data_IF_724914557212
#
_entry.id   IF_724914557212
#
_cell.length_a   1.000
_cell.length_b   1.000
_cell.length_c   1.000
_cell.angle_alpha   90.00
_cell.angle_beta   90.00
_cell.angle_gamma   90.00
#
_symmetry.space_group_name_H-M   'P 1'
#
loop_
_entity.id
_entity.type
_entity.pdbx_description
1 polymer ?
#
# COMPACT_ATOMS: atom_id res chain seq x y z
N UNK A 1 29.32 -25.48 19.24
CA UNK A 1 28.40 -24.34 18.42
C UNK A 1 27.29 -24.36 18.66
N UNK A 2 26.71 -23.54 19.80
CA UNK A 2 25.11 -24.23 20.29
C UNK A 2 24.21 -23.12 19.96
N UNK A 3 23.13 -23.89 19.64
CA UNK A 3 22.06 -22.78 19.39
C UNK A 3 21.21 -21.88 20.27
N UNK A 4 21.44 -20.28 19.42
CA UNK A 4 20.61 -19.45 19.38
C UNK A 4 19.44 -19.16 19.30
N UNK A 5 18.33 -20.36 19.85
CA UNK A 5 16.93 -20.78 19.61
C UNK A 5 16.51 -20.08 20.69
N UNK A 6 16.43 -18.49 20.66
CA UNK A 6 15.12 -17.57 21.43
C UNK A 6 14.07 -17.71 20.90
N UNK A 7 12.93 -18.76 20.74
CA UNK A 7 11.98 -18.39 20.64
C UNK A 7 11.41 -16.69 21.27
N UNK A 8 11.39 -16.23 20.21
CA UNK A 8 10.80 -14.72 20.86
C UNK A 8 8.96 -14.89 20.89
N UNK A 9 9.06 -15.70 22.15
CA UNK A 9 7.53 -15.47 22.84
C UNK A 9 6.32 -14.32 22.47
N UNK A 10 6.33 -13.82 21.43
CA UNK A 10 5.35 -12.98 20.87
C UNK A 10 3.78 -13.28 21.74
N UNK A 11 3.65 -13.77 22.46
CA UNK A 11 2.69 -14.07 23.18
C UNK A 11 1.99 -13.65 24.08
N UNK A 12 2.53 -12.06 24.77
CA UNK A 12 2.01 -11.07 25.12
C UNK A 12 0.56 -10.34 24.62
N UNK A 13 -0.54 -11.19 24.50
CA UNK A 13 -1.68 -10.48 23.95
C UNK A 13 -1.74 -9.02 24.52
N UNK A 14 -1.69 -8.22 23.65
CA UNK A 14 -1.83 -6.47 23.80
C UNK A 14 -3.21 -6.61 23.67
N UNK A 15 -4.17 -5.74 25.12
CA UNK A 15 -5.36 -5.36 25.48
C UNK A 15 -5.68 -4.48 24.34
N UNK A 16 -6.64 -4.63 23.70
CA UNK A 16 -7.76 -3.82 22.85
C UNK A 16 -7.72 -2.91 23.25
N UNK A 17 -7.61 -2.31 24.91
CA UNK A 17 -8.11 -1.12 25.60
C UNK A 17 -6.49 -0.35 25.74
N UNK A 18 -5.55 -1.01 25.21
CA UNK A 18 -4.35 -0.49 25.06
C UNK A 18 -4.02 0.88 24.06
N UNK A 19 -3.68 1.94 24.54
CA UNK A 19 -3.91 3.10 23.98
C UNK A 19 -3.21 2.97 22.25
N UNK A 20 -2.15 2.37 22.50
CA UNK A 20 -1.72 2.24 20.88
C UNK A 20 -1.15 0.49 20.76
N UNK A 21 -2.92 -0.08 20.66
CA UNK A 21 -3.32 -0.99 20.90
C UNK A 21 -3.28 -1.71 19.02
N UNK A 22 -3.56 -0.78 18.27
CA UNK A 22 -3.65 -0.70 16.18
C UNK A 22 -1.76 -1.10 16.28
N UNK A 23 -1.38 -0.31 16.50
CA UNK A 23 0.67 -0.06 16.27
C UNK A 23 1.45 -1.15 16.70
N UNK A 24 0.85 -1.77 17.90
CA UNK A 24 1.44 -2.67 18.45
C UNK A 24 1.30 -3.93 17.60
N UNK A 25 -0.25 -4.16 17.49
CA UNK A 25 -1.30 -4.96 16.46
C UNK A 25 -0.14 -5.05 14.84
N UNK A 26 0.07 -4.04 14.11
CA UNK A 26 0.75 -3.98 13.27
C UNK A 26 2.68 -4.07 13.56
N UNK A 27 2.87 -4.47 14.48
CA UNK A 27 3.93 -4.82 14.35
C UNK A 27 4.41 -5.97 15.04
N UNK A 28 3.49 -6.80 15.43
CA UNK A 28 3.31 -8.11 15.25
C UNK A 28 2.92 -8.62 14.28
N UNK A 29 1.91 -8.11 12.95
CA UNK A 29 2.05 -9.00 12.40
C UNK A 29 3.20 -8.91 10.87
N UNK A 30 3.95 -7.50 11.08
CA UNK A 30 5.28 -7.92 10.81
C UNK A 30 6.24 -8.68 11.00
N UNK A 31 6.38 -8.48 12.24
CA UNK A 31 7.21 -9.93 12.65
C UNK A 31 6.92 -11.21 12.03
N UNK A 32 5.60 -11.53 12.24
CA UNK A 32 4.94 -12.98 12.00
C UNK A 32 5.20 -12.82 10.61
N UNK A 33 5.07 -11.54 9.72
CA UNK A 33 5.22 -11.86 8.12
C UNK A 33 6.40 -12.59 7.72
N UNK A 34 7.40 -12.34 8.82
CA UNK A 34 9.25 -12.63 8.81
C UNK A 34 9.14 -13.81 9.13
N UNK A 35 9.00 -14.47 10.20
CA UNK A 35 8.64 -15.90 10.41
C UNK A 35 8.12 -16.48 8.90
N UNK A 36 7.36 -16.02 8.87
CA UNK A 36 6.44 -17.21 7.66
C UNK A 36 6.60 -16.70 5.83
N UNK A 37 7.56 -15.93 5.87
CA UNK A 37 8.58 -16.34 5.00
C UNK A 37 8.06 -14.76 4.00
N UNK A 38 6.66 -14.12 4.13
CA UNK A 38 6.13 -13.25 3.59
C UNK A 38 6.89 -11.82 3.07
N UNK A 39 7.69 -11.47 4.57
CA UNK A 39 8.30 -10.21 4.34
C UNK A 39 9.87 -10.98 4.69
N UNK A 40 10.81 -9.67 4.81
CA UNK A 40 12.33 -9.63 5.28
C UNK A 40 12.37 -9.26 6.52
N UNK A 41 13.15 -8.94 7.19
CA UNK A 41 14.13 -8.01 8.01
C UNK A 41 13.85 -6.81 7.75
N UNK A 42 14.78 -6.36 6.26
CA UNK A 42 14.65 -4.94 6.16
C UNK A 42 12.71 -4.28 6.19
N UNK A 43 12.01 -5.14 5.82
CA UNK A 43 10.52 -5.26 6.33
C UNK A 43 10.36 -4.16 7.55
N UNK A 44 11.06 -4.67 8.63
CA UNK A 44 10.75 -4.67 10.06
C UNK A 44 11.19 -3.42 10.16
N UNK A 45 12.82 -2.59 9.68
CA UNK A 45 13.40 -1.26 9.67
C UNK A 45 12.41 -0.15 8.65
N UNK A 46 11.58 -0.69 7.41
CA UNK A 46 11.28 -0.06 6.85
C UNK A 46 9.13 0.63 7.41
N UNK A 47 9.15 -0.71 8.53
CA UNK A 47 7.69 -0.45 9.13
C UNK A 47 7.95 0.56 10.53
N UNK A 48 9.09 0.50 10.78
CA UNK A 48 9.35 1.24 11.95
C UNK A 48 9.56 2.45 11.79
N UNK A 49 10.17 3.38 10.07
CA UNK A 49 10.51 4.16 10.23
C UNK A 49 9.33 4.80 9.68
N UNK A 50 8.27 4.19 9.17
CA UNK A 50 6.77 4.51 8.66
C UNK A 50 6.42 4.77 9.92
N UNK A 51 6.33 4.31 11.21
CA UNK A 51 5.64 4.07 12.29
C UNK A 51 5.89 5.47 13.22
N UNK A 52 7.16 6.18 12.87
CA UNK A 52 7.72 7.15 13.18
C UNK A 52 6.42 8.33 13.15
N UNK A 53 6.40 8.20 11.38
CA UNK A 53 5.34 9.50 10.75
C UNK A 53 4.01 9.49 11.48
N UNK A 54 3.31 8.09 11.80
CA UNK A 54 2.10 7.68 12.00
C UNK A 54 2.03 8.46 13.34
N UNK A 55 3.09 8.27 14.21
CA UNK A 55 3.13 8.58 15.53
C UNK A 55 2.88 10.56 15.72
N UNK A 56 3.72 11.20 14.87
CA UNK A 56 4.12 12.57 14.49
C UNK A 56 2.37 13.15 14.14
N UNK A 57 1.60 12.22 12.89
CA UNK A 57 0.69 12.62 12.87
C UNK A 57 -0.69 12.26 13.77
N UNK A 58 -0.17 11.33 14.74
CA UNK A 58 -1.34 10.72 15.59
C UNK A 58 -1.78 10.21 15.73
N UNK A 59 -1.96 9.11 14.53
CA UNK A 59 -2.39 7.96 14.86
C UNK A 59 -3.46 7.21 14.56
N UNK A 60 -3.82 8.91 13.72
CA UNK A 60 -5.35 8.86 13.04
C UNK A 60 -5.07 9.17 11.41
N UNK A 61 -6.64 9.05 10.97
CA UNK A 61 -6.95 9.34 9.73
C UNK A 61 -7.48 10.58 9.50
N UNK A 62 -6.57 11.73 9.10
CA UNK A 62 -6.83 13.32 9.23
C UNK A 62 -7.32 13.49 7.72
N UNK A 63 -8.07 14.62 7.88
CA UNK A 63 -8.91 15.38 6.85
C UNK A 63 -8.28 15.61 5.05
N UNK A 64 -7.05 15.64 5.19
CA UNK A 64 -5.97 16.04 3.95
C UNK A 64 -5.91 14.01 2.97
N UNK A 65 -5.80 13.24 4.63
CA UNK A 65 -5.63 11.54 3.90
C UNK A 65 -7.56 11.11 3.38
N UNK A 66 -8.18 11.44 3.99
CA UNK A 66 -9.90 11.78 3.32
C UNK A 66 -9.94 12.24 1.86
N UNK A 67 -9.23 13.18 2.28
CA UNK A 67 -9.60 14.01 0.55
C UNK A 67 -8.85 13.04 -0.52
N UNK A 68 -7.65 12.34 -0.22
CA UNK A 68 -6.49 11.74 -0.68
C UNK A 68 -7.01 10.37 -1.12
N UNK A 69 -8.04 9.72 0.20
CA UNK A 69 -9.04 8.53 -0.39
C UNK A 69 -10.15 8.63 -1.19
N UNK A 70 -10.70 9.97 -0.71
CA UNK A 70 -11.67 10.09 -2.29
C UNK A 70 -11.39 10.34 -3.71
N UNK A 71 -10.21 10.93 -3.98
CA UNK A 71 -9.60 11.30 -4.97
C UNK A 71 -8.76 10.03 -5.32
N UNK A 72 -8.37 9.17 -4.56
CA UNK A 72 -8.25 7.51 -4.64
C UNK A 72 -8.86 6.57 -5.33
N UNK A 73 -10.07 6.93 -5.10
CA UNK A 73 -11.43 6.10 -5.05
C UNK A 73 -11.87 6.47 -6.42
N UNK A 74 -11.95 7.94 -7.04
CA UNK A 74 -12.61 8.21 -8.04
C UNK A 74 -11.39 8.12 -9.28
N UNK A 75 -10.16 7.95 -9.39
CA UNK A 75 -9.33 7.23 -10.06
C UNK A 75 -9.63 5.85 -10.44
N UNK A 76 -9.80 5.29 -9.30
CA UNK A 76 -9.31 3.88 -9.44
C UNK A 76 -10.93 3.40 -9.93
N UNK A 77 -12.24 3.67 -9.52
CA UNK A 77 -13.17 3.97 -10.66
C UNK A 77 -13.29 4.45 -12.14
N UNK A 78 -12.24 5.51 -12.39
CA UNK A 78 -12.15 5.36 -13.62
C UNK A 78 -10.81 5.14 -14.53
N UNK A 79 -10.04 4.27 -13.81
CA UNK A 79 -9.91 3.38 -14.73
C UNK A 79 -10.00 1.94 -15.55
N UNK A 80 -9.12 2.13 -16.52
CA UNK A 80 -9.76 0.43 -17.39
C UNK A 80 -9.68 -0.74 -17.12
N UNK A 81 -8.18 -0.93 -16.46
CA UNK A 81 -7.39 -1.52 -15.68
C UNK A 81 -6.30 -1.21 -14.65
N UNK A 82 -7.39 -0.64 -13.61
CA UNK A 82 -6.87 -0.94 -12.35
C UNK A 82 -5.76 -2.08 -11.84
N UNK A 83 -4.78 -2.09 -11.30
CA UNK A 83 -3.96 -3.00 -10.49
C UNK A 83 -3.89 -2.70 -8.96
N UNK A 84 -3.96 -3.97 -8.14
CA UNK A 84 -3.08 -3.30 -6.61
C UNK A 84 -1.84 -4.12 -6.47
N UNK A 85 -0.72 -3.42 -6.79
CA UNK A 85 0.58 -3.84 -6.44
C UNK A 85 1.02 -4.48 -5.02
N UNK A 86 1.01 -5.45 -4.50
CA UNK A 86 1.71 -6.31 -3.12
C UNK A 86 3.23 -6.04 -2.65
N UNK A 87 3.57 -6.17 -1.71
CA UNK A 87 4.53 -5.94 -1.35
C UNK A 87 4.28 -6.98 -0.21
N UNK A 88 6.03 -7.31 0.56
CA UNK A 88 6.16 -8.01 1.80
C UNK A 88 5.12 -7.31 2.85
N UNK A 89 5.66 -6.01 3.02
CA UNK A 89 4.78 -5.75 4.41
C UNK A 89 2.85 -5.48 3.69
N UNK A 90 2.93 -5.36 2.63
CA UNK A 90 1.72 -4.91 2.47
C UNK A 90 0.77 -6.30 3.10
N UNK A 91 1.61 -7.41 2.27
CA UNK A 91 0.87 -8.83 2.65
C UNK A 91 1.15 -9.18 3.90
N UNK A 92 1.89 -8.83 4.61
CA UNK A 92 1.83 -9.11 6.16
C UNK A 92 0.54 -8.19 7.15
N UNK A 93 0.69 -6.57 6.41
CA UNK A 93 -0.25 -5.91 7.01
C UNK A 93 -2.03 -5.90 7.62
N UNK A 94 -1.83 -6.15 5.84
CA UNK A 94 -3.53 -5.89 5.57
C UNK A 94 -3.67 -6.86 4.16
N UNK A 95 -3.68 -8.16 4.05
CA UNK A 95 -4.03 -9.16 3.48
C UNK A 95 -5.62 -9.23 3.10
N UNK A 96 -6.29 -9.49 3.85
CA UNK A 96 -7.54 -9.16 3.79
C UNK A 96 -8.39 -7.95 3.23
N UNK A 97 -7.82 -6.95 4.11
CA UNK A 97 -8.33 -5.47 3.48
C UNK A 97 -7.97 -5.10 1.92
N UNK A 98 -6.79 -5.73 1.58
CA UNK A 98 -6.33 -5.51 0.09
C UNK A 98 -6.90 -6.80 -1.18
N UNK A 99 -7.60 -7.81 0.02
CA UNK A 99 -8.47 -8.92 -0.91
C UNK A 99 -10.02 -8.26 -1.33
N UNK A 100 -10.35 -7.69 0.09
CA UNK A 100 -11.88 -7.15 -0.23
C UNK A 100 -11.42 -5.72 -1.04
N UNK A 101 -10.73 -5.08 -1.23
CA UNK A 101 -10.47 -3.91 -2.23
C UNK A 101 -10.53 -4.11 -3.67
N UNK A 102 -9.52 -5.51 -3.64
CA UNK A 102 -9.73 -6.27 -5.35
C UNK A 102 -10.88 -6.67 -5.71
N UNK A 103 -11.75 -7.26 -4.66
CA UNK A 103 -12.99 -7.91 -4.80
C UNK A 103 -14.11 -6.63 -5.35
N UNK A 104 -13.91 -5.74 -4.54
CA UNK A 104 -14.88 -4.50 -4.53
C UNK A 104 -14.58 -4.40 -6.05
N UNK A 105 -13.39 -3.80 -6.16
CA UNK A 105 -13.14 -3.25 -7.80
C UNK A 105 -12.64 -4.02 -8.88
N UNK A 106 -13.28 -5.26 -8.92
CA UNK A 106 -12.59 -6.41 -9.84
C UNK A 106 -11.40 -6.21 -10.20
N UNK A 107 -10.65 -5.96 -9.64
CA UNK A 107 -9.32 -5.99 -10.46
C UNK A 107 -7.84 -6.82 -9.73
N UNK A 108 -7.20 -7.45 -10.51
CA UNK A 108 -5.84 -7.96 -10.00
C UNK A 108 -5.24 -7.60 -8.58
N UNK A 109 -4.75 -8.67 -7.95
CA UNK A 109 -3.65 -8.07 -6.93
C UNK A 109 -2.00 -9.02 -7.82
N UNK A 110 -1.39 -8.03 -7.87
CA UNK A 110 -0.22 -8.62 -8.84
C UNK A 110 1.09 -8.42 -7.05
N UNK A 111 1.69 -9.50 -6.98
CA UNK A 111 3.35 -9.37 -6.69
C UNK A 111 4.49 -8.64 -7.23
N UNK A 112 4.90 -7.80 -6.86
CA UNK A 112 6.45 -7.27 -7.16
C UNK A 112 7.56 -6.49 -5.93
N UNK A 113 8.12 -7.40 -5.66
CA UNK A 113 8.93 -6.85 -4.44
C UNK A 113 10.33 -6.55 -4.85
N UNK A 114 11.14 -5.86 -4.04
CA UNK A 114 12.17 -5.72 -3.94
C UNK A 114 13.57 -7.09 -3.85
N UNK A 115 13.85 -7.43 -2.98
CA UNK A 115 14.70 -8.75 -2.72
C UNK A 115 13.61 -9.90 -3.12
N UNK A 116 14.10 -9.85 -4.46
CA UNK A 116 12.85 -11.23 -5.27
C UNK A 116 13.32 -12.26 -4.49
N UNK A 117 12.90 -13.47 -4.13
CA UNK A 117 12.61 -14.65 -4.25
C UNK A 117 11.37 -15.73 -4.28
N UNK A 118 11.85 -16.45 -4.99
CA UNK A 118 10.90 -17.59 -5.77
C UNK A 118 10.01 -17.99 -4.33
N UNK A 119 10.76 -18.12 -3.41
CA UNK A 119 9.96 -19.18 -2.05
C UNK A 119 8.85 -17.92 -1.48
N UNK A 120 9.33 -16.22 -1.56
CA UNK A 120 8.55 -15.01 -0.84
C UNK A 120 7.84 -14.82 -1.41
N UNK A 121 7.62 -15.03 -2.77
CA UNK A 121 6.28 -14.91 -4.12
C UNK A 121 5.87 -15.90 -4.09
N UNK A 122 5.98 -17.34 -3.18
CA UNK A 122 5.15 -18.29 -3.39
C UNK A 122 4.43 -17.92 -2.12
N UNK A 123 5.23 -17.61 -1.12
CA UNK A 123 4.20 -17.35 0.54
C UNK A 123 3.42 -16.30 0.33
N UNK A 124 3.76 -15.26 -0.11
CA UNK A 124 2.85 -13.90 -0.04
C UNK A 124 1.46 -14.69 -1.07
N UNK A 125 1.42 -14.95 -2.18
CA UNK A 125 0.27 -15.53 -3.20
C UNK A 125 -0.60 -16.54 -2.64
N UNK A 126 0.46 -17.57 -1.67
CA UNK A 126 -0.56 -18.34 -0.47
C UNK A 126 -1.29 -17.81 0.65
N UNK A 127 -0.79 -16.42 1.09
CA UNK A 127 -1.49 -15.82 2.00
C UNK A 127 -2.39 -15.05 1.42
N UNK A 128 -2.63 -14.54 0.49
CA UNK A 128 -3.62 -13.60 -0.27
C UNK A 128 -4.86 -14.72 -0.80
N UNK A 129 -4.20 -15.61 -1.21
CA UNK A 129 -5.61 -17.21 -2.21
C UNK A 129 -5.89 -17.72 -0.42
N UNK A 130 -5.66 -17.66 0.52
CA UNK A 130 -5.91 -18.49 1.76
C UNK A 130 -7.10 -17.07 2.32
N UNK A 131 -6.82 -15.86 2.01
CA UNK A 131 -7.60 -14.49 2.56
C UNK A 131 -8.68 -14.53 1.15
N UNK A 132 -8.86 -15.22 0.65
CA UNK A 132 -9.79 -15.52 -0.86
C UNK A 132 -9.58 -14.67 -1.78
N UNK A 133 -8.49 -14.12 -1.72
CA UNK A 133 -8.06 -13.62 -3.60
C UNK A 133 -8.27 -14.76 -4.56
N UNK A 134 -8.98 -14.31 -5.80
CA UNK A 134 -9.25 -14.61 -6.73
C UNK A 134 -7.96 -14.93 -8.09
N UNK A 135 -7.59 -13.52 -7.95
CA UNK A 135 -6.36 -13.43 -9.23
C UNK A 135 -5.30 -12.82 -8.35
N UNK A 136 -4.37 -13.65 -8.34
CA UNK A 136 -3.05 -13.10 -7.54
C UNK A 136 -2.00 -13.50 -8.55
N UNK A 137 -1.60 -12.29 -9.47
CA UNK A 137 -0.58 -12.08 -10.36
C UNK A 137 0.73 -12.29 -9.96
N UNK A 138 1.56 -13.07 -10.86
CA UNK A 138 3.29 -13.28 -10.35
C UNK A 138 4.08 -12.23 -11.67
N UNK A 139 5.29 -11.74 -10.87
CA UNK A 139 6.16 -11.17 -12.20
C UNK A 139 6.55 -12.27 -13.28
N UNK A 140 6.34 -11.91 -14.73
CA UNK A 140 6.94 -12.15 -15.59
C UNK A 140 8.38 -12.02 -15.94
N UNK A 141 9.43 -12.51 -16.37
CA UNK A 141 10.56 -12.17 -17.16
C UNK A 141 10.68 -11.32 -18.03
N UNK A 142 9.63 -11.76 -19.03
CA UNK A 142 9.41 -10.81 -20.57
C UNK A 142 8.72 -9.74 -20.29
N UNK A 143 8.11 -9.24 -19.35
CA UNK A 143 7.17 -8.25 -19.23
C UNK A 143 8.45 -7.28 -18.15
N UNK A 144 8.98 -6.18 -18.61
CA UNK A 144 9.06 -5.06 -18.06
C UNK A 144 9.08 -3.83 -17.97
N UNK A 145 9.02 -2.83 -16.57
CA UNK A 145 8.80 -1.66 -16.62
C UNK A 145 10.46 -1.11 -16.75
N UNK A 146 9.74 0.25 -17.64
CA UNK A 146 11.24 1.28 -18.43
C UNK A 146 11.54 2.02 -16.98
N UNK A 147 12.48 2.60 -17.44
CA UNK A 147 13.09 3.76 -15.87
C UNK A 147 13.70 2.90 -14.65
N UNK A 148 13.18 1.55 -14.29
CA UNK A 148 13.79 0.94 -13.48
C UNK A 148 15.04 -0.13 -13.86
N UNK A 149 16.11 -0.47 -13.12
CA UNK A 149 16.81 -1.45 -12.83
C UNK A 149 16.37 -2.80 -11.74
N UNK A 150 16.01 -2.01 -10.86
CA UNK A 150 16.04 -3.11 -10.29
C UNK A 150 14.97 -4.49 -10.40
N UNK A 151 14.86 -5.05 -9.71
CA UNK A 151 13.91 -6.81 -9.64
C UNK A 151 12.67 -6.24 -9.95
N UNK A 152 12.09 -5.35 -9.11
CA UNK A 152 10.62 -4.48 -9.44
C UNK A 152 10.14 -4.33 -10.54
N UNK A 153 11.84 -4.15 -11.59
CA UNK A 153 10.94 -4.18 -13.39
C UNK A 153 10.52 -5.44 -13.76
N UNK A 154 10.34 -6.47 -13.03
CA UNK A 154 9.54 -7.57 -13.45
C UNK A 154 8.24 -7.04 -13.22
N UNK A 155 7.74 -7.56 -14.12
CA UNK A 155 5.47 -7.43 -13.69
C UNK A 155 4.94 -8.53 -14.57
N UNK A 156 3.25 -8.58 -14.21
CA UNK A 156 2.73 -9.33 -15.14
C UNK A 156 2.31 -8.83 -16.09
N UNK A 157 1.86 -9.42 -17.19
CA UNK A 157 1.75 -8.80 -18.41
C UNK A 157 -0.36 -8.21 -18.30
N UNK A 158 -0.87 -8.82 -17.86
CA UNK A 158 -2.36 -9.21 -17.27
C UNK A 158 -2.49 -7.79 -16.05
N UNK A 159 -1.23 -7.65 -15.27
CA UNK A 159 -1.26 -6.92 -14.26
C UNK A 159 -0.71 -5.04 -14.56
N UNK A 160 0.17 -4.78 -13.82
CA UNK A 160 1.25 -3.54 -13.79
C UNK A 160 1.48 -2.93 -15.08
N UNK A 161 1.69 -4.27 -16.28
CA UNK A 161 2.39 -3.63 -17.67
C UNK A 161 1.05 -3.44 -17.93
N UNK A 162 0.00 -3.77 -18.47
CA UNK A 162 -0.97 -3.22 -19.31
C UNK A 162 -1.94 -1.86 -18.29
N UNK A 163 -1.38 -1.93 -17.12
CA UNK A 163 -2.51 -0.79 -16.19
C UNK A 163 -2.12 0.42 -16.65
N UNK A 164 -3.29 0.99 -16.57
CA UNK A 164 -3.63 2.70 -16.79
C UNK A 164 -3.38 3.56 -15.51
N UNK A 165 -3.92 2.22 -13.79
CA UNK A 165 -3.76 2.99 -12.64
C UNK A 165 -3.44 2.18 -11.98
N UNK A 166 -2.14 2.71 -11.11
CA UNK A 166 -1.11 1.20 -10.24
C UNK A 166 -1.59 1.70 -8.80
N UNK A 167 -2.25 1.01 -8.21
CA UNK A 167 -2.99 1.79 -6.33
C UNK A 167 -1.36 0.31 -5.95
N UNK A 168 -0.62 1.30 -5.13
CA UNK A 168 0.72 0.66 -3.99
C UNK A 168 0.73 1.11 -3.27
N UNK A 169 -0.01 0.23 -1.84
CA UNK A 169 0.42 0.30 -0.61
C UNK A 169 1.86 0.50 0.14
N UNK A 170 2.42 0.92 0.18
CA UNK A 170 3.78 1.33 0.93
C UNK A 170 4.86 1.29 -0.55
N UNK A 171 5.28 2.52 -0.94
CA UNK A 171 6.13 2.51 -2.66
C UNK A 171 7.85 2.62 -2.67
N UNK A 172 8.34 2.19 -3.12
CA UNK A 172 9.82 2.84 -3.54
C UNK A 172 9.58 3.86 -4.55
N UNK A 173 9.94 4.67 -4.33
CA UNK A 173 10.26 6.21 -4.95
C UNK A 173 11.21 6.19 -6.82
N UNK A 174 11.74 4.94 -6.57
CA UNK A 174 12.38 4.54 -7.97
C UNK A 174 11.13 4.03 -8.98
N UNK A 175 10.54 3.18 -8.30
CA UNK A 175 9.40 2.63 -9.21
C UNK A 175 7.88 3.74 -8.92
N UNK A 176 7.87 4.29 -7.92
CA UNK A 176 6.76 5.55 -8.44
C UNK A 176 7.31 6.06 -9.64
N UNK A 177 8.49 6.72 -9.62
CA UNK A 177 8.85 7.25 -10.74
C UNK A 177 8.63 7.06 -12.00
N UNK A 178 9.13 5.83 -12.19
CA UNK A 178 9.35 4.86 -13.37
C UNK A 178 7.84 4.53 -14.18
N UNK A 179 6.90 4.20 -12.96
CA UNK A 179 5.37 4.18 -13.37
C UNK A 179 4.65 5.48 -13.87
N UNK A 180 5.09 6.81 -13.23
CA UNK A 180 4.32 7.84 -13.56
C UNK A 180 5.08 8.12 -14.80
N UNK A 181 6.44 7.96 -15.25
CA UNK A 181 7.18 8.59 -16.48
C UNK A 181 6.92 7.86 -17.23
N UNK A 182 6.10 6.36 -17.23
CA UNK A 182 5.22 5.59 -18.22
C UNK A 182 4.12 5.96 -18.45
N UNK A 183 3.42 7.27 -17.82
CA UNK A 183 1.86 7.71 -18.02
C UNK A 183 0.91 6.80 -17.39
N UNK A 184 1.07 6.52 -16.38
CA UNK A 184 0.30 5.65 -15.37
C UNK A 184 -0.10 6.01 -14.53
N UNK A 185 -1.63 6.28 -13.81
CA UNK A 185 -2.13 7.02 -12.42
C UNK A 185 -1.43 6.17 -11.56
N UNK A 186 -0.57 6.82 -10.53
CA UNK A 186 0.10 5.99 -9.29
C UNK A 186 -0.49 6.47 -8.00
N UNK A 187 -0.84 5.81 -7.38
CA UNK A 187 -2.10 5.76 -5.85
C UNK A 187 -1.03 5.18 -5.17
N UNK A 188 -0.58 5.94 -4.37
CA UNK A 188 0.26 5.62 -3.09
C UNK A 188 -0.10 5.67 -1.66
N UNK A 189 -0.11 5.00 -0.74
CA UNK A 189 -0.16 5.41 0.95
C UNK A 189 1.75 5.31 1.21
N UNK A 190 1.51 6.10 1.90
CA UNK A 190 3.11 6.86 2.75
C UNK A 190 2.94 7.72 3.88
N UNK A 191 3.15 7.56 5.01
CA UNK A 191 3.54 8.34 5.99
C UNK A 191 3.67 9.32 6.17
N UNK A 192 5.07 9.02 5.41
CA UNK A 192 6.11 10.58 4.94
C UNK A 192 5.97 11.27 4.36
N UNK A 193 4.92 12.56 3.70
CA UNK A 193 4.77 13.06 2.90
C UNK A 193 6.01 14.04 2.20
N UNK A 194 7.42 13.93 2.77
CA UNK A 194 8.44 14.62 2.13
C UNK A 194 9.37 13.51 1.37
N UNK A 195 8.66 12.10 1.65
CA UNK A 195 9.21 11.06 0.73
C UNK A 195 9.15 11.18 -0.81
N UNK A 196 10.28 10.76 -1.58
CA UNK A 196 10.50 10.79 -2.82
C UNK A 196 9.07 10.20 -3.62
N UNK A 197 8.39 9.17 -2.97
CA UNK A 197 7.50 8.47 -3.24
C UNK A 197 6.13 9.22 -3.65
N UNK A 198 6.19 10.09 -2.04
CA UNK A 198 4.55 10.91 -1.70
C UNK A 198 4.86 12.19 -2.63
N UNK A 199 6.13 12.61 -2.99
CA UNK A 199 6.06 13.73 -4.15
C UNK A 199 6.31 13.47 -5.45
N UNK A 200 6.32 11.78 -5.70
CA UNK A 200 6.06 12.09 -7.28
C UNK A 200 4.47 11.37 -7.70
N UNK A 201 4.06 10.67 -6.57
CA UNK A 201 3.20 10.00 -7.00
C UNK A 201 1.63 11.15 -7.55
N UNK A 202 0.73 10.50 -8.02
CA UNK A 202 -0.74 11.02 -8.23
C UNK A 202 -0.99 11.63 -7.51
N UNK A 203 -1.75 10.33 -6.89
CA UNK A 203 -2.44 10.54 -5.11
C UNK A 203 -1.74 9.48 -4.22
N UNK A 204 -1.11 10.82 -2.99
CA UNK A 204 -0.50 10.29 -1.79
C UNK A 204 -1.59 10.08 -1.03
N UNK A 205 -1.89 9.23 -0.13
CA UNK A 205 -3.07 8.75 0.99
C UNK A 205 -1.83 9.28 2.06
N UNK A 206 -1.90 10.30 3.27
CA UNK A 206 -0.89 10.62 3.92
C UNK A 206 -1.73 9.74 5.09
N UNK A 207 -0.99 8.50 5.42
CA UNK A 207 -2.43 7.45 6.46
C UNK A 207 -1.64 6.38 6.31
N UNK A 208 -1.86 5.46 7.73
CA UNK A 208 -1.73 4.49 7.86
C UNK A 208 -2.56 3.60 7.12
N UNK A 209 -1.66 2.21 6.23
CA UNK A 209 -2.16 1.22 5.60
C UNK A 209 -3.92 -0.10 6.22
N UNK A 210 -3.18 0.19 7.42
CA UNK A 210 -4.58 -0.45 7.73
C UNK A 210 -5.88 -0.12 7.97
N UNK A 211 -5.81 1.57 8.64
CA UNK A 211 -6.97 2.45 8.29
C UNK A 211 -7.38 3.01 7.15
N UNK A 212 -6.76 3.48 6.25
CA UNK A 212 -7.04 3.35 4.49
C UNK A 212 -7.46 2.90 4.32
N UNK A 213 -6.95 1.75 4.15
CA UNK A 213 -8.14 0.77 3.13
C UNK A 213 -9.37 0.20 2.89
N UNK A 214 -9.55 0.18 4.62
CA UNK A 214 -11.10 0.58 4.55
C UNK A 214 -11.81 1.24 4.12
N UNK A 215 -11.32 2.26 4.00
CA UNK A 215 -12.32 3.67 4.49
C UNK A 215 -11.97 4.04 2.94
N UNK A 216 -10.83 3.68 2.20
CA UNK A 216 -11.18 3.39 0.57
C UNK A 216 -11.62 2.57 0.09
N UNK A 217 -12.12 1.16 0.28
CA UNK A 217 -13.10 -0.01 -0.09
C UNK A 217 -14.11 0.78 0.49
N UNK A 218 -14.77 1.59 1.71
CA UNK A 218 -16.11 1.91 1.74
C UNK A 218 -16.27 3.58 0.51
N UNK A 219 -15.38 4.19 0.56
CA UNK A 219 -15.29 5.04 -0.15
C UNK A 219 -15.75 4.59 -1.70
N UNK A 220 -15.13 3.73 -1.99
CA UNK A 220 -15.40 3.10 -3.37
C UNK A 220 -17.14 2.68 -3.89
N UNK A 221 -17.05 2.24 -2.87
CA UNK A 221 -18.35 1.33 -2.97
C UNK A 221 -19.33 2.74 -2.98
N UNK A 222 -19.18 3.71 -2.07
CA UNK A 222 -20.27 5.11 -2.29
C UNK A 222 -20.32 5.75 -3.55
N UNK A 223 -18.36 5.48 -3.85
CA UNK A 223 -18.76 6.54 -5.65
C UNK A 223 -19.17 5.59 -6.33
N UNK A 224 -19.72 4.38 -6.42
CA UNK A 224 -20.04 4.14 -7.65
C UNK A 224 -21.41 4.33 -7.63
N UNK A 225 -22.16 4.57 -6.99
CA UNK A 225 -23.77 4.88 -6.96
C UNK A 225 -23.98 5.61 -7.60
N UNK A 226 -22.91 7.01 -7.83
CA UNK A 226 -22.66 8.64 -8.22
C UNK A 226 -22.55 8.46 -9.70
N UNK A 227 -21.57 7.82 -10.12
CA UNK A 227 -20.99 7.28 -11.56
C UNK A 227 -20.30 8.63 -12.10
N UNK A 228 -19.61 8.38 -13.02
CA UNK A 228 -18.15 8.90 -13.84
C UNK A 228 -18.19 10.20 -13.69
N UNK A 229 -19.40 11.24 -13.90
CA UNK A 229 -18.99 12.38 -14.03
C UNK A 229 -18.99 13.25 -12.55
N UNK A 230 -19.24 12.74 -11.32
CA UNK A 230 -18.78 12.74 -10.62
C UNK A 230 -17.19 13.05 -10.13
N UNK A 231 -16.95 11.33 -10.45
CA UNK A 231 -15.82 11.20 -10.22
C UNK A 231 -14.42 11.80 -10.79
N UNK A 232 -14.94 11.97 -11.99
CA UNK A 232 -13.99 13.13 -12.78
C UNK A 232 -14.00 14.59 -12.10
N UNK A 233 -15.20 14.96 -11.29
CA UNK A 233 -15.29 16.12 -10.96
C UNK A 233 -14.38 16.31 -9.51
N UNK A 234 -14.12 15.12 -8.36
CA UNK A 234 -13.56 14.84 -7.62
C UNK A 234 -11.91 15.05 -7.93
N UNK A 235 -11.43 14.01 -8.91
CA UNK A 235 -10.02 13.89 -9.65
C UNK A 235 -9.99 15.40 -10.01
N UNK A 236 -10.42 16.16 -10.63
CA UNK A 236 -9.81 17.77 -11.47
C UNK A 236 -10.15 18.55 -9.77
N UNK A 237 -10.88 18.42 -9.06
CA UNK A 237 -10.40 19.29 -7.68
C UNK A 237 -9.37 18.60 -6.92
N UNK A 238 -8.74 17.65 -7.33
CA UNK A 238 -7.32 16.99 -6.41
C UNK A 238 -6.19 17.57 -6.51
N UNK A 239 -5.53 17.93 -5.73
CA UNK A 239 -3.98 18.99 -5.77
C UNK A 239 -3.27 17.59 -4.72
N UNK A 240 -2.30 16.94 -4.80
CA UNK A 240 -1.78 16.19 -4.35
C UNK A 240 -0.17 16.73 -3.41
N UNK A 241 -0.28 18.00 -4.24
CA UNK A 241 1.25 19.09 -3.33
C UNK A 241 0.18 19.64 -2.34
N UNK A 242 -1.02 20.03 -2.28
CA UNK A 242 -1.87 20.58 -1.27
C UNK A 242 -2.20 19.70 0.21
N UNK A 243 -2.08 18.69 -0.24
CA UNK A 243 -2.53 17.23 0.42
C UNK A 243 -1.02 17.04 1.26
N UNK A 244 0.17 17.18 0.66
CA UNK A 244 1.31 16.82 1.40
C UNK A 244 1.85 18.18 2.28
N UNK A 245 1.41 19.36 1.62
CA UNK A 245 1.86 20.65 2.39
C UNK A 245 0.80 20.37 4.20
N UNK A 246 -0.17 20.15 4.17
CA UNK A 246 -1.15 19.88 5.11
C UNK A 246 -0.76 19.10 6.12
N UNK A 247 -0.57 17.61 5.55
CA UNK A 247 -0.09 16.31 6.12
C UNK A 247 1.22 17.04 6.89
N UNK A 248 2.47 17.55 6.64
CA UNK A 248 3.82 18.60 6.72
C UNK A 248 3.35 19.24 7.52
N UNK A 249 2.48 20.45 7.64
CA UNK A 249 2.12 21.20 8.86
C UNK A 249 1.58 20.58 9.98
N UNK A 250 0.75 19.37 10.00
CA UNK A 250 0.15 18.42 10.83
C UNK A 250 1.22 17.94 11.83
N UNK A 251 2.86 17.19 11.16
CA UNK A 251 3.86 17.39 11.62
C UNK A 251 4.58 17.93 12.18
N UNK A 252 4.34 19.50 12.04
CA UNK A 252 5.27 20.33 12.68
C UNK A 252 4.30 21.23 13.60
N UNK A 253 3.17 20.67 13.89
CA UNK A 253 2.26 21.37 15.08
C UNK A 253 1.89 22.74 14.83
N UNK A 254 1.82 22.61 13.77
CA UNK A 254 1.21 23.91 12.65
C UNK A 254 -0.08 23.55 12.07
N UNK A 255 -1.11 24.64 12.56
CA UNK A 255 -2.76 24.36 12.69
C UNK A 255 -2.89 24.72 11.52
#
# INVERSE_FOLDING_TARGET
MSALNSQITTDQEVPESHPRYKSLLIRNRVVQGVERGITSPHGLIAHGRGEAFDYLIGEATCDFAETAIEAAAAHLLLARSPVISMNGNTTAIVPDESVRLSTVLGCPLEINIFHSSKEREVAMRKALLECGATAVLMPEEEFTLDYIESNRRFVNRHGIFQADCVFVPLEDGDRCEALVRMGKVVIVVDLNPMSRTAQTACVTIVDNVLRCLPLLTDRIQALKEKGSPEWRRIVEGFDNKRILKQAEGRIRGVP
#
